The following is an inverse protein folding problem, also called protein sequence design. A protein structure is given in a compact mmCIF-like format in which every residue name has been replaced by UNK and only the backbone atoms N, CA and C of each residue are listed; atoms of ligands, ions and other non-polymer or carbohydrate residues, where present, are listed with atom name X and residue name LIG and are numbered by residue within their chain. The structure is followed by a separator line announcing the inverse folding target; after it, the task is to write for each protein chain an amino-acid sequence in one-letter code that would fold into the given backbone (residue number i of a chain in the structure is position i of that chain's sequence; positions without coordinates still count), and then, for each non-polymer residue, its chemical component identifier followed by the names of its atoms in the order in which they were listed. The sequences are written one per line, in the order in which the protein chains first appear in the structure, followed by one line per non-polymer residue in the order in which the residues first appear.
data_IF_622393376865
#
_entry.id   IF_622393376865
#
_cell.length_a   1.000
_cell.length_b   1.000
_cell.length_c   1.000
_cell.angle_alpha   90.00
_cell.angle_beta   90.00
_cell.angle_gamma   90.00
#
_symmetry.space_group_name_H-M   'P 1'
#
loop_
_entity.id
_entity.type
_entity.pdbx_description
1 polymer ?
#
# COMPACT_ATOMS: atom_id res chain seq x y z
N UNK A 1 -108.76 6.72 38.36
CA UNK A 1 -107.18 7.22 38.39
C UNK A 1 -106.38 6.10 38.08
N UNK A 2 -105.59 6.44 37.34
CA UNK A 2 -104.69 5.09 36.07
C UNK A 2 -103.98 4.78 36.91
N UNK A 3 -104.02 3.24 37.18
CA UNK A 3 -103.27 2.57 37.05
C UNK A 3 -102.16 1.75 35.94
N UNK A 4 -101.31 2.97 36.10
CA UNK A 4 -100.42 2.63 34.71
C UNK A 4 -99.16 1.25 35.40
N UNK A 5 -99.94 0.26 34.72
CA UNK A 5 -99.06 -1.42 34.52
C UNK A 5 -97.91 -0.40 34.00
N UNK A 6 -96.55 -0.84 34.78
CA UNK A 6 -95.18 -0.48 34.43
C UNK A 6 -94.75 -1.95 34.23
N UNK A 7 -94.28 -2.27 32.06
CA UNK A 7 -93.96 -3.53 31.70
C UNK A 7 -92.29 -3.03 31.95
N UNK A 8 -91.62 -4.17 32.28
CA UNK A 8 -90.17 -4.24 32.56
C UNK A 8 -89.79 -4.23 30.97
N UNK A 9 -89.30 -3.19 30.06
CA UNK A 9 -88.38 -3.64 28.99
C UNK A 9 -86.79 -3.75 29.66
N UNK A 10 -86.99 -5.34 29.26
CA UNK A 10 -85.97 -5.61 28.51
C UNK A 10 -84.30 -5.64 28.24
N UNK A 11 -83.73 -6.57 28.77
CA UNK A 11 -82.94 -7.37 28.60
C UNK A 11 -81.19 -6.05 28.35
N UNK A 12 -80.76 -5.73 29.57
CA UNK A 12 -79.26 -5.44 29.08
C UNK A 12 -78.78 -6.00 28.24
N UNK A 13 -78.45 -5.54 27.02
CA UNK A 13 -77.87 -5.87 25.60
C UNK A 13 -76.41 -6.08 26.42
N UNK A 14 -75.58 -7.05 26.98
CA UNK A 14 -74.73 -7.23 27.02
C UNK A 14 -73.59 -7.10 25.74
N UNK A 15 -73.27 -5.46 25.83
CA UNK A 15 -72.27 -5.30 25.17
C UNK A 15 -70.97 -6.04 25.40
N UNK A 16 -71.12 -7.35 24.78
CA UNK A 16 -69.70 -7.47 24.41
C UNK A 16 -68.41 -6.64 24.46
N UNK A 17 -68.04 -6.82 25.06
CA UNK A 17 -67.16 -5.47 25.56
C UNK A 17 -66.45 -5.87 24.55
N UNK A 18 -65.66 -5.48 23.42
CA UNK A 18 -64.47 -6.15 22.61
C UNK A 18 -63.13 -5.65 23.10
N UNK A 19 -63.17 -6.66 23.83
CA UNK A 19 -61.36 -6.70 25.01
C UNK A 19 -60.77 -6.07 24.18
N UNK A 20 -60.28 -5.25 25.10
CA UNK A 20 -59.40 -3.79 24.42
C UNK A 20 -58.36 -5.07 24.54
N UNK A 21 -57.38 -4.87 23.28
CA UNK A 21 -56.20 -5.78 23.17
C UNK A 21 -55.59 -4.97 24.59
N UNK A 22 -54.95 -6.62 25.40
CA UNK A 22 -54.01 -6.48 26.73
C UNK A 22 -52.99 -5.83 26.15
N UNK A 23 -52.33 -4.79 26.30
CA UNK A 23 -50.94 -4.20 26.28
C UNK A 23 -49.78 -5.48 26.08
N UNK A 24 -49.31 -6.46 26.83
CA UNK A 24 -49.40 -7.85 26.43
C UNK A 24 -49.19 -8.68 25.24
N UNK A 25 -50.70 -8.49 24.54
CA UNK A 25 -51.00 -9.22 23.19
C UNK A 25 -50.75 -8.04 22.18
N UNK A 26 -51.04 -6.95 22.32
CA UNK A 26 -50.36 -5.91 21.42
C UNK A 26 -48.72 -5.98 21.51
N UNK A 27 -47.77 -6.08 22.60
CA UNK A 27 -46.50 -6.24 22.26
C UNK A 27 -45.98 -7.38 21.29
N UNK A 28 -46.48 -8.74 21.20
CA UNK A 28 -46.71 -9.90 20.89
C UNK A 28 -47.08 -9.66 19.42
N UNK A 29 -47.67 -8.81 18.90
CA UNK A 29 -48.22 -8.76 17.35
C UNK A 29 -46.94 -8.00 16.96
N UNK A 30 -47.37 -6.86 17.74
CA UNK A 30 -45.90 -5.95 17.20
C UNK A 30 -44.06 -6.80 17.12
N UNK A 31 -43.91 -7.48 18.32
CA UNK A 31 -42.67 -8.31 17.77
C UNK A 31 -42.60 -9.08 16.28
N UNK A 32 -43.54 -10.17 16.50
CA UNK A 32 -44.15 -10.80 15.32
C UNK A 32 -43.97 -10.39 13.63
N UNK A 33 -44.95 -9.24 14.30
CA UNK A 33 -44.47 -8.34 12.85
C UNK A 33 -42.92 -7.83 12.32
N UNK A 34 -42.09 -7.52 13.52
CA UNK A 34 -40.92 -6.86 13.48
C UNK A 34 -40.29 -7.96 13.00
N UNK A 35 -40.25 -9.06 13.53
CA UNK A 35 -39.68 -10.50 13.19
C UNK A 35 -39.85 -11.15 11.97
N UNK A 36 -40.90 -10.52 11.20
CA UNK A 36 -40.88 -11.32 9.70
C UNK A 36 -40.53 -9.91 8.31
N UNK A 37 -41.01 -8.61 9.37
CA UNK A 37 -40.21 -7.71 8.59
C UNK A 37 -38.71 -8.25 8.68
N UNK A 38 -38.57 -8.50 9.72
CA UNK A 38 -36.46 -8.43 9.64
C UNK A 38 -35.70 -9.90 8.90
N UNK A 39 -37.17 -10.55 9.02
CA UNK A 39 -36.96 -12.17 8.10
C UNK A 39 -36.66 -11.72 6.89
N UNK A 40 -37.45 -11.24 6.18
CA UNK A 40 -37.91 -10.88 4.88
C UNK A 40 -37.15 -10.10 4.47
N UNK A 41 -36.31 -8.54 4.74
CA UNK A 41 -35.51 -7.96 4.67
C UNK A 41 -33.78 -8.78 4.51
N UNK A 42 -33.71 -9.72 5.74
CA UNK A 42 -32.35 -10.78 5.92
C UNK A 42 -32.26 -11.36 4.48
N UNK A 43 -33.22 -12.04 4.29
CA UNK A 43 -33.26 -12.70 2.75
C UNK A 43 -32.98 -12.37 1.71
N UNK A 44 -33.38 -11.01 1.44
CA UNK A 44 -33.32 -9.85 0.55
C UNK A 44 -31.72 -9.64 0.48
N UNK A 45 -31.21 -9.31 1.75
CA UNK A 45 -29.93 -8.79 1.80
C UNK A 45 -28.97 -9.97 1.31
N UNK A 46 -29.41 -11.52 1.82
CA UNK A 46 -28.66 -12.38 1.79
C UNK A 46 -28.73 -12.69 -0.19
N UNK A 47 -29.61 -12.76 -0.97
CA UNK A 47 -29.62 -13.01 -2.05
C UNK A 47 -28.77 -12.23 -2.93
N UNK A 48 -29.21 -10.68 -2.56
CA UNK A 48 -28.00 -9.73 -2.97
C UNK A 48 -26.36 -10.09 -2.52
N UNK A 49 -26.33 -10.93 -1.57
CA UNK A 49 -24.70 -10.91 -0.97
C UNK A 49 -24.17 -12.22 -2.37
N UNK A 50 -25.57 -13.16 -2.21
CA UNK A 50 -25.41 -14.34 -2.81
C UNK A 50 -24.93 -13.90 -4.58
N UNK A 51 -25.43 -12.75 -5.00
CA UNK A 51 -25.16 -12.44 -6.95
C UNK A 51 -23.94 -11.32 -6.08
N UNK A 52 -23.40 -10.91 -5.59
CA UNK A 52 -22.00 -10.08 -5.17
C UNK A 52 -21.02 -11.19 -5.02
N UNK A 53 -21.23 -12.57 -4.95
CA UNK A 53 -20.01 -13.34 -4.62
C UNK A 53 -19.82 -13.56 -5.80
N UNK A 54 -20.83 -14.59 -6.98
CA UNK A 54 -20.79 -14.71 -7.63
C UNK A 54 -20.15 -14.11 -8.82
N UNK A 55 -20.37 -12.47 -8.83
CA UNK A 55 -19.57 -11.72 -9.29
C UNK A 55 -18.16 -10.96 -8.85
N UNK A 56 -17.78 -12.03 -7.70
CA UNK A 56 -16.19 -12.46 -7.19
C UNK A 56 -16.18 -10.39 -6.23
N UNK A 57 -16.76 -9.74 -6.29
CA UNK A 57 -16.93 -8.72 -5.38
C UNK A 57 -17.01 -8.84 -3.96
N UNK A 58 -15.68 -8.53 -3.13
CA UNK A 58 -15.58 -8.85 -1.96
C UNK A 58 -16.56 -7.87 -1.43
N UNK A 59 -16.90 -8.31 -0.26
CA UNK A 59 -17.96 -7.81 0.63
C UNK A 59 -17.40 -7.92 2.38
N UNK A 60 -17.61 -7.21 3.66
CA UNK A 60 -17.65 -6.55 4.56
C UNK A 60 -18.55 -6.63 5.25
N UNK A 61 -19.26 -7.34 6.36
CA UNK A 61 -19.96 -7.59 7.38
C UNK A 61 -19.35 -6.74 8.48
N UNK A 62 -20.26 -5.83 8.85
CA UNK A 62 -19.83 -5.00 10.09
C UNK A 62 -21.28 -4.89 11.28
N UNK A 63 -20.57 -5.76 12.35
CA UNK A 63 -21.52 -5.39 13.40
C UNK A 63 -22.35 -3.50 13.68
N UNK A 64 -23.59 -3.77 14.00
CA UNK A 64 -24.08 -2.48 14.10
C UNK A 64 -25.01 -2.54 15.22
N UNK A 65 -24.75 -3.43 16.43
CA UNK A 65 -24.90 -3.59 17.73
C UNK A 65 -24.66 -2.40 18.57
N UNK A 66 -23.15 -1.58 18.58
CA UNK A 66 -22.98 -0.91 19.28
C UNK A 66 -23.12 0.39 19.02
N UNK A 67 -22.48 1.57 19.91
CA UNK A 67 -23.28 3.12 19.34
C UNK A 67 -22.69 3.60 18.24
N UNK A 68 -23.40 4.42 17.65
CA UNK A 68 -22.89 5.06 16.16
C UNK A 68 -21.90 5.41 16.18
N UNK A 69 -20.68 5.94 16.71
CA UNK A 69 -19.37 6.27 17.02
C UNK A 69 -18.70 4.84 16.54
N UNK A 70 -18.89 4.10 17.46
CA UNK A 70 -17.67 2.76 17.34
C UNK A 70 -18.18 2.04 15.76
N UNK A 71 -19.38 1.66 15.54
CA UNK A 71 -20.31 2.00 14.38
C UNK A 71 -19.38 2.08 13.04
N UNK A 72 -19.03 3.38 12.92
CA UNK A 72 -18.56 4.34 12.16
C UNK A 72 -17.31 4.20 11.89
N UNK A 73 -16.32 4.25 13.12
CA UNK A 73 -14.87 3.79 13.27
C UNK A 73 -14.43 2.49 12.84
N UNK A 74 -15.08 1.40 12.89
CA UNK A 74 -15.18 0.22 12.18
C UNK A 74 -15.54 0.27 11.24
N UNK A 75 -15.94 1.03 10.43
CA UNK A 75 -16.74 1.17 9.25
C UNK A 75 -15.25 1.83 8.43
N UNK A 76 -14.92 3.06 8.83
CA UNK A 76 -13.98 3.50 8.12
C UNK A 76 -12.49 2.49 8.52
N UNK A 77 -12.34 2.31 9.40
CA UNK A 77 -11.19 1.57 9.94
C UNK A 77 -11.58 0.76 8.38
N UNK A 78 -11.99 -0.62 8.11
CA UNK A 78 -12.11 -1.42 7.29
C UNK A 78 -11.79 -0.87 6.02
N UNK A 79 -12.48 0.31 4.96
CA UNK A 79 -12.69 0.74 3.95
C UNK A 79 -11.43 1.78 4.05
N UNK A 80 -10.35 2.47 4.86
CA UNK A 80 -9.80 2.93 4.68
C UNK A 80 -8.18 2.71 3.94
N UNK A 81 -8.17 1.33 3.81
CA UNK A 81 -7.00 1.16 2.79
C UNK A 81 -7.62 0.86 1.44
N UNK A 82 -8.95 1.21 0.81
CA UNK A 82 -9.31 1.01 -0.16
C UNK A 82 -9.88 2.18 -0.55
N UNK A 83 -9.76 3.32 0.44
CA UNK A 83 -10.07 4.98 0.39
C UNK A 83 -8.11 5.80 -0.01
N UNK A 84 -7.60 5.24 0.73
CA UNK A 84 -5.98 5.79 0.89
C UNK A 84 -5.15 5.39 -0.11
N UNK A 85 -5.69 3.98 -0.32
CA UNK A 85 -4.85 3.58 -2.09
C UNK A 85 -5.82 3.10 -3.25
N UNK A 86 -6.39 4.01 -3.53
CA UNK A 86 -7.59 4.09 -4.65
C UNK A 86 -6.61 3.59 -5.77
N UNK A 87 -5.39 4.20 -5.83
CA UNK A 87 -4.69 4.17 -7.10
C UNK A 87 -3.59 2.77 -6.93
N UNK A 88 -3.89 1.69 -6.04
CA UNK A 88 -3.15 0.63 -5.56
C UNK A 88 -4.21 -0.46 -5.50
N UNK A 89 -5.29 -0.02 -5.53
CA UNK A 89 -6.29 -1.25 -5.67
C UNK A 89 -6.07 -2.49 -6.11
N UNK A 90 -5.52 -2.43 -7.75
CA UNK A 90 -5.62 -3.57 -8.14
C UNK A 90 -4.15 -4.13 -8.78
N UNK A 91 -3.42 -3.47 -7.83
CA UNK A 91 -1.79 -3.70 -7.87
C UNK A 91 -1.64 -5.05 -6.97
N UNK A 92 -0.44 -5.76 -7.28
CA UNK A 92 -0.53 -7.12 -6.76
C UNK A 92 0.76 -7.21 -6.46
N UNK A 93 1.24 -7.53 -5.05
CA UNK A 93 2.31 -7.96 -4.65
C UNK A 93 2.50 -9.16 -4.06
N UNK A 94 3.62 -10.00 -4.53
CA UNK A 94 3.67 -11.27 -3.85
C UNK A 94 4.55 -11.67 -3.23
N UNK A 95 4.74 -11.96 -1.86
CA UNK A 95 5.91 -11.97 -0.94
C UNK A 95 6.66 -13.32 -1.00
N UNK A 96 7.91 -12.90 -1.02
CA UNK A 96 8.98 -13.97 -1.59
C UNK A 96 9.97 -14.33 -0.31
N UNK A 97 10.35 -15.64 -0.28
CA UNK A 97 12.30 -15.62 -0.09
C UNK A 97 13.23 -14.78 -0.35
N UNK A 98 14.16 -14.72 0.02
CA UNK A 98 15.35 -14.18 -0.34
C UNK A 98 15.64 -15.06 -1.45
N UNK A 99 16.05 -16.31 -1.10
CA UNK A 99 16.76 -18.16 -1.69
C UNK A 99 15.54 -17.68 -3.07
N UNK A 100 14.26 -17.70 -2.80
CA UNK A 100 13.55 -17.64 -3.94
C UNK A 100 13.65 -16.75 -5.04
N UNK A 101 13.39 -15.72 -4.44
CA UNK A 101 13.62 -14.55 -5.44
C UNK A 101 15.18 -14.20 -6.14
N UNK A 102 16.40 -14.86 -5.61
CA UNK A 102 17.86 -15.20 -6.05
C UNK A 102 17.21 -15.85 -7.08
N UNK A 103 16.73 -17.29 -6.93
CA UNK A 103 16.55 -18.20 -8.31
C UNK A 103 15.77 -17.43 -9.51
N UNK A 104 14.85 -16.99 -8.88
CA UNK A 104 14.09 -16.06 -10.33
C UNK A 104 15.06 -15.08 -11.22
N UNK A 105 15.43 -14.37 -10.31
CA UNK A 105 16.43 -13.46 -10.72
C UNK A 105 17.60 -14.75 -12.00
N UNK A 106 18.44 -15.23 -11.35
CA UNK A 106 19.22 -15.81 -11.90
C UNK A 106 18.87 -16.85 -12.91
N UNK A 107 17.67 -17.15 -12.89
CA UNK A 107 17.09 -17.74 -13.76
C UNK A 107 16.47 -16.76 -15.35
N UNK A 108 16.16 -15.79 -14.94
CA UNK A 108 15.89 -14.65 -15.85
C UNK A 108 14.32 -14.12 -15.96
N UNK A 109 13.22 -15.20 -15.05
CA UNK A 109 12.29 -14.84 -15.20
C UNK A 109 11.76 -13.96 -14.39
N UNK A 110 12.59 -13.09 -13.82
CA UNK A 110 12.10 -12.11 -13.25
C UNK A 110 13.44 -10.96 -13.33
N UNK A 111 12.92 -9.71 -13.39
CA UNK A 111 14.01 -8.36 -13.74
C UNK A 111 14.38 -8.12 -12.41
N UNK A 112 15.88 -7.47 -12.06
CA UNK A 112 16.17 -6.98 -10.57
C UNK A 112 15.17 -5.67 -10.83
N UNK A 113 14.92 -4.82 -9.78
CA UNK A 113 14.18 -3.75 -9.66
C UNK A 113 15.33 -2.58 -10.15
N UNK A 114 14.61 -1.29 -10.21
CA UNK A 114 16.00 -0.13 -10.23
C UNK A 114 16.58 0.36 -9.26
N UNK A 115 15.73 -0.30 -7.94
CA UNK A 115 16.63 -0.34 -6.46
C UNK A 115 17.42 -0.94 -6.34
N UNK A 116 17.87 -1.99 -7.19
CA UNK A 116 19.11 -3.61 -7.26
C UNK A 116 17.90 -3.85 -5.80
N UNK A 117 19.21 -4.52 -4.86
CA UNK A 117 18.61 -5.41 -3.81
C UNK A 117 19.06 -4.34 -2.71
N UNK A 118 18.29 -3.02 -3.12
CA UNK A 118 18.14 -2.21 -1.66
C UNK A 118 17.01 -1.99 -1.34
N UNK A 119 16.36 -1.55 -0.24
CA UNK A 119 15.51 -1.28 0.13
C UNK A 119 14.37 -0.06 -0.34
N UNK A 120 12.97 -0.21 -0.83
CA UNK A 120 12.31 1.04 -1.40
C UNK A 120 12.02 1.82 -0.07
N UNK A 121 12.00 1.74 0.80
CA UNK A 121 11.34 2.14 1.87
C UNK A 121 12.81 2.98 2.53
N UNK A 122 13.72 2.24 2.43
CA UNK A 122 14.98 3.32 2.55
C UNK A 122 15.44 4.45 1.74
N UNK A 123 14.98 4.19 0.48
CA UNK A 123 15.21 5.44 -0.52
C UNK A 123 14.27 6.64 -0.49
N UNK A 124 12.67 5.91 -0.29
CA UNK A 124 11.83 7.39 -0.40
C UNK A 124 11.66 8.25 0.50
N UNK A 125 12.35 7.53 1.88
CA UNK A 125 12.98 8.70 3.23
C UNK A 125 14.07 9.73 2.75
N UNK A 126 14.12 10.44 2.77
CA UNK A 126 15.58 11.34 2.52
C UNK A 126 16.28 11.48 3.83
N UNK A 127 15.75 10.92 4.47
CA UNK A 127 16.79 10.40 6.12
C UNK A 127 18.49 9.75 6.09
N UNK A 128 18.15 8.95 4.49
CA UNK A 128 19.72 8.08 4.22
C UNK A 128 20.48 8.92 3.19
N UNK A 129 20.84 10.25 3.83
CA UNK A 129 21.64 10.80 3.23
C UNK A 129 22.85 10.11 3.91
N UNK A 130 23.99 9.39 2.99
CA UNK A 130 24.98 8.43 3.47
C UNK A 130 25.97 9.18 4.09
N UNK A 131 26.80 8.28 4.75
CA UNK A 131 27.80 9.17 5.19
C UNK A 131 28.70 10.02 4.65
N UNK A 132 28.81 11.45 5.08
CA UNK A 132 29.70 12.60 4.51
C UNK A 132 31.20 12.26 3.87
N UNK A 133 31.60 12.67 2.77
CA UNK A 133 32.75 11.92 2.06
C UNK A 133 34.05 11.84 2.83
N UNK A 134 34.93 10.42 2.79
CA UNK A 134 35.88 10.39 3.93
C UNK A 134 35.83 9.38 4.40
N UNK A 135 34.57 8.24 4.29
CA UNK A 135 34.54 6.69 4.48
C UNK A 135 34.75 6.16 3.49
N UNK A 136 34.91 4.93 3.90
CA UNK A 136 36.14 3.90 2.85
C UNK A 136 34.91 3.26 2.03
N UNK A 137 35.27 3.33 0.46
CA UNK A 137 33.85 2.77 -0.64
C UNK A 137 33.90 1.72 -0.29
N UNK A 138 34.31 0.36 0.30
CA UNK A 138 33.82 -0.62 0.96
C UNK A 138 32.58 -0.94 1.17
N UNK A 139 32.18 -0.04 2.18
CA UNK A 139 30.82 0.16 2.52
C UNK A 139 29.16 0.03 1.77
N UNK A 140 29.62 0.99 0.77
CA UNK A 140 29.07 1.79 -0.24
C UNK A 140 27.77 0.66 -1.56
N UNK A 141 27.87 -0.25 -1.21
CA UNK A 141 27.29 -1.86 -2.23
C UNK A 141 26.53 -3.03 -1.63
N UNK A 142 27.00 -2.96 -0.46
CA UNK A 142 26.52 -4.30 0.23
C UNK A 142 26.00 -3.45 1.53
N UNK A 143 23.98 -4.14 1.91
CA UNK A 143 23.05 -3.71 2.93
C UNK A 143 23.98 -4.01 4.34
N UNK A 144 24.19 -3.02 5.33
CA UNK A 144 25.11 -3.99 6.61
C UNK A 144 24.36 -4.70 7.26
N UNK A 145 23.34 -5.20 7.23
CA UNK A 145 22.22 -6.67 6.87
C UNK A 145 21.69 -6.98 5.74
N UNK A 146 21.68 -8.04 5.39
CA UNK A 146 21.75 -9.20 4.46
C UNK A 146 19.97 -9.08 4.36
N UNK A 147 19.25 -8.36 3.12
CA UNK A 147 17.80 -8.60 2.60
C UNK A 147 17.22 -9.79 3.32
N UNK A 148 15.96 -9.89 4.33
CA UNK A 148 15.61 -10.67 4.81
C UNK A 148 14.44 -11.42 4.74
N UNK A 149 13.90 -10.07 3.59
CA UNK A 149 12.69 -10.36 2.97
C UNK A 149 12.81 -10.19 1.66
N UNK A 150 11.69 -10.83 0.18
CA UNK A 150 11.43 -10.10 -0.48
C UNK A 150 10.31 -10.05 -1.34
N UNK A 151 9.76 -9.05 -2.55
CA UNK A 151 8.52 -9.49 -2.93
C UNK A 151 9.07 -9.31 -4.37
N UNK A 152 7.92 -9.74 -5.51
CA UNK A 152 7.63 -9.59 -6.70
C UNK A 152 6.36 -8.69 -7.04
N UNK A 153 6.71 -7.58 -7.66
CA UNK A 153 5.64 -6.52 -7.94
C UNK A 153 5.71 -6.44 -9.89
N UNK A 154 5.13 -7.11 -10.51
CA UNK A 154 4.69 -7.44 -11.76
C UNK A 154 6.50 -8.30 -12.45
N UNK A 155 6.96 -7.83 -13.06
CA UNK A 155 8.37 -8.21 -13.67
C UNK A 155 9.34 -8.09 -12.80
N UNK A 156 9.36 -7.22 -11.62
CA UNK A 156 10.15 -6.82 -10.54
C UNK A 156 10.49 -7.49 -9.62
N UNK A 157 11.72 -7.70 -9.12
CA UNK A 157 11.93 -8.11 -7.76
C UNK A 157 12.38 -6.85 -7.06
N UNK A 158 11.70 -6.92 -5.65
CA UNK A 158 12.27 -5.93 -5.12
C UNK A 158 12.69 -6.19 -3.32
N UNK A 159 13.76 -5.99 -2.86
CA UNK A 159 14.09 -6.69 -1.44
C UNK A 159 13.81 -5.28 -0.52
N UNK A 160 13.74 -6.00 0.75
CA UNK A 160 13.64 -5.71 1.97
C UNK A 160 14.17 -6.11 3.09
N UNK A 161 15.05 -5.00 4.05
CA UNK A 161 15.42 -5.21 4.54
C UNK A 161 14.46 -5.87 6.03
N UNK A 162 13.07 -5.12 6.66
CA UNK A 162 12.09 -5.85 7.32
C UNK A 162 10.98 -6.46 6.91
N UNK A 163 10.79 -7.33 7.17
CA UNK A 163 9.33 -8.01 6.70
C UNK A 163 7.61 -6.56 6.97
N UNK A 164 8.33 -6.07 7.73
CA UNK A 164 7.08 -4.33 8.07
C UNK A 164 7.37 -3.53 7.15
N UNK A 165 8.46 -2.91 6.19
CA UNK A 165 8.73 -2.36 5.45
C UNK A 165 8.12 -3.48 4.14
N UNK A 166 8.04 -4.46 3.81
CA UNK A 166 7.65 -5.54 2.55
C UNK A 166 6.11 -5.19 2.76
N UNK A 167 5.46 -5.38 4.43
CA UNK A 167 3.94 -5.04 4.03
C UNK A 167 3.72 -3.45 3.47
N UNK A 168 4.29 -2.55 4.01
CA UNK A 168 3.80 -1.30 3.59
C UNK A 168 4.25 -1.03 2.01
N UNK A 169 4.84 -1.64 1.60
CA UNK A 169 5.45 -2.02 0.11
C UNK A 169 4.31 -2.53 -0.65
N UNK A 170 4.06 -3.66 0.01
CA UNK A 170 2.56 -4.54 -0.56
C UNK A 170 0.98 -3.76 -0.41
N UNK A 171 0.79 -2.65 0.66
CA UNK A 171 -0.13 -1.97 0.77
C UNK A 171 -0.20 -0.79 -0.64
N UNK A 172 0.50 0.01 -0.62
CA UNK A 172 1.23 0.41 -1.62
C UNK A 172 2.18 0.84 -2.73
N UNK A 173 2.53 0.03 -3.44
CA UNK A 173 3.74 0.28 -4.05
C UNK A 173 3.74 1.11 -5.06
N UNK A 174 2.74 2.00 -5.42
CA UNK A 174 2.70 2.69 -6.44
C UNK A 174 3.92 4.19 -5.58
N UNK A 175 3.37 4.31 -4.50
CA UNK A 175 3.95 5.63 -3.93
C UNK A 175 5.94 5.51 -4.14
N UNK A 176 6.13 4.55 -4.10
CA UNK A 176 7.72 3.57 -4.46
C UNK A 176 8.22 4.39 -5.74
N UNK A 177 7.13 3.43 -6.78
CA UNK A 177 7.77 3.75 -8.16
C UNK A 177 7.45 5.19 -8.52
N UNK A 178 6.82 6.00 -8.06
CA UNK A 178 6.60 7.50 -8.65
C UNK A 178 7.27 8.20 -7.99
N UNK A 179 7.69 8.46 -7.24
CA UNK A 179 8.94 9.11 -6.67
C UNK A 179 10.11 8.61 -6.72
N UNK A 180 10.33 8.28 -8.46
CA UNK A 180 11.43 7.44 -9.21
C UNK A 180 12.36 8.92 -9.15
N UNK A 181 12.47 10.11 -8.29
CA UNK A 181 13.59 10.85 -8.51
C UNK A 181 14.76 9.89 -7.55
N UNK A 182 15.46 8.67 -8.54
CA UNK A 182 16.69 8.29 -7.83
C UNK A 182 17.64 9.16 -7.73
N UNK A 183 18.03 9.53 -6.60
CA UNK A 183 19.58 10.11 -6.98
C UNK A 183 20.11 9.35 -7.85
N UNK A 184 20.67 9.70 -9.12
CA UNK A 184 21.65 9.07 -9.96
C UNK A 184 22.08 8.29 -8.87
N UNK A 185 22.94 7.16 -9.01
CA UNK A 185 23.76 6.36 -8.67
C UNK A 185 25.01 6.78 -8.81
N UNK A 186 25.93 7.58 -7.94
CA UNK A 186 26.97 8.20 -8.18
C UNK A 186 27.44 7.03 -8.68
N UNK A 187 27.87 6.28 -9.56
CA UNK A 187 28.21 4.88 -10.63
C UNK A 187 29.73 5.33 -11.01
N UNK A 188 30.17 4.61 -9.68
CA UNK A 188 32.28 4.98 -9.36
C UNK A 188 32.40 4.88 -10.39
N UNK A 189 32.78 6.50 -10.80
CA UNK A 189 33.83 6.94 -12.29
C UNK A 189 35.13 5.81 -11.97
N UNK A 190 34.79 4.45 -12.77
CA UNK A 190 36.44 4.04 -13.39
C UNK A 190 37.21 4.56 -14.24
N UNK A 191 38.22 5.80 -13.40
CA UNK A 191 39.35 6.13 -14.21
C UNK A 191 40.20 5.32 -14.41
N UNK A 192 40.89 5.29 -15.30
CA UNK A 192 42.17 4.77 -15.76
C UNK A 192 42.74 5.35 -16.43
N UNK A 193 43.99 6.23 -15.61
CA UNK A 193 44.60 6.73 -15.97
C UNK A 193 46.04 6.39 -16.97
N UNK A 194 45.87 6.27 -18.35
CA UNK A 194 47.24 5.89 -19.13
C UNK A 194 48.00 7.00 -19.65
N UNK A 195 49.39 6.78 -20.32
CA UNK A 195 50.37 7.52 -20.50
C UNK A 195 51.53 7.03 -20.83
N UNK A 196 52.92 7.73 -21.09
CA UNK A 196 53.94 7.01 -20.89
C UNK A 196 54.73 7.18 -19.69
N UNK A 197 55.71 6.10 -19.37
CA UNK A 197 56.63 6.22 -18.30
C UNK A 197 56.76 7.56 -17.87
N UNK A 198 56.94 7.68 -16.24
CA UNK A 198 57.26 9.11 -15.79
C UNK A 198 56.62 10.43 -16.00
N UNK A 199 55.45 10.04 -16.62
CA UNK A 199 54.36 11.10 -16.71
C UNK A 199 53.46 11.70 -15.52
N UNK A 200 54.45 11.33 -14.15
CA UNK A 200 54.07 12.15 -12.99
C UNK A 200 52.21 11.76 -12.45
N UNK A 201 51.87 10.44 -13.35
CA UNK A 201 50.62 9.95 -12.81
C UNK A 201 50.52 9.14 -11.45
N UNK A 202 51.41 9.04 -11.06
CA UNK A 202 51.77 8.55 -9.49
C UNK A 202 50.96 9.51 -8.31
N UNK A 203 51.37 11.36 -9.25
CA UNK A 203 51.05 12.27 -8.23
C UNK A 203 49.66 12.53 -8.21
N UNK A 204 48.97 12.46 -9.39
CA UNK A 204 47.23 12.21 -9.13
C UNK A 204 46.60 11.53 -8.45
N UNK A 205 47.11 10.71 -7.83
CA UNK A 205 46.72 9.83 -6.98
C UNK A 205 46.60 9.75 -5.22
N UNK A 206 46.89 11.87 -5.42
CA UNK A 206 46.98 12.21 -3.97
C UNK A 206 46.10 13.07 -3.38
N UNK A 207 45.84 14.15 -4.97
CA UNK A 207 44.80 15.06 -4.79
C UNK A 207 43.17 14.99 -4.72
N UNK A 208 42.78 14.81 -3.81
CA UNK A 208 41.35 14.51 -3.74
C UNK A 208 40.31 15.81 -4.47
N UNK A 209 40.95 16.57 -4.87
CA UNK A 209 39.73 17.54 -5.62
C UNK A 209 40.59 18.31 -6.63
N UNK A 210 40.69 17.87 -7.95
CA UNK A 210 40.93 18.03 -9.13
C UNK A 210 40.43 17.95 -10.19
N UNK A 211 39.57 17.38 -10.04
CA UNK A 211 38.00 16.56 -10.99
C UNK A 211 38.13 17.96 -11.29
N UNK A 212 37.57 19.40 -11.57
CA UNK A 212 37.01 20.24 -11.79
C UNK A 212 38.17 21.22 -12.82
N UNK A 213 39.31 21.12 -12.50
CA UNK A 213 40.67 22.09 -13.15
C UNK A 213 41.17 21.50 -13.63
N UNK A 214 41.22 20.40 -14.60
CA UNK A 214 42.04 19.78 -15.28
C UNK A 214 40.94 19.67 -16.86
N UNK A 215 40.25 20.21 -16.67
CA UNK A 215 39.08 20.24 -17.94
C UNK A 215 39.84 21.54 -18.87
N UNK A 216 39.97 23.03 -17.73
CA UNK A 216 40.25 23.97 -17.95
C UNK A 216 41.51 24.18 -19.18
N UNK A 217 42.58 23.47 -18.12
CA UNK A 217 44.19 23.83 -18.53
C UNK A 217 44.16 23.20 -19.92
N UNK A 218 43.60 21.82 -20.51
CA UNK A 218 44.05 21.31 -21.49
C UNK A 218 43.97 21.82 -22.87
N UNK A 219 42.19 22.55 -22.26
CA UNK A 219 41.81 23.55 -23.26
C UNK A 219 42.22 25.27 -24.55
N UNK A 220 43.67 25.66 -23.08
CA UNK A 220 44.14 26.57 -23.37
C UNK A 220 45.42 26.32 -24.04
N UNK A 221 46.26 25.30 -24.36
CA UNK A 221 47.23 25.07 -23.78
C UNK A 221 47.77 24.44 -25.35
N UNK A 222 47.03 24.14 -25.98
CA UNK A 222 47.00 23.59 -27.67
C UNK A 222 46.31 25.10 -28.93
N UNK A 223 46.56 26.08 -29.13
CA UNK A 223 46.53 26.63 -30.41
C UNK A 223 47.34 26.19 -31.37
N UNK A 224 47.58 25.43 -32.70
CA UNK A 224 48.35 25.57 -33.02
C UNK A 224 48.83 23.75 -33.13
N UNK A 225 47.90 22.96 -33.28
CA UNK A 225 48.83 21.95 -34.59
C UNK A 225 48.00 22.08 -35.76
N UNK A 226 48.91 23.09 -36.97
CA UNK A 226 48.98 22.64 -38.15
C UNK A 226 49.97 22.02 -38.63
N UNK A 227 49.91 21.08 -39.71
CA UNK A 227 50.45 19.96 -39.64
C UNK A 227 52.01 20.68 -40.32
N UNK A 228 53.13 19.72 -40.54
CA UNK A 228 54.05 19.55 -41.58
C UNK A 228 54.68 18.27 -41.21
N UNK A 229 54.08 17.56 -42.43
CA UNK A 229 55.45 16.29 -43.02
C UNK A 229 56.63 16.01 -42.68
N UNK A 230 56.73 14.83 -42.66
CA UNK A 230 58.34 14.16 -42.96
C UNK A 230 58.59 12.95 -41.49
N UNK A 231 58.55 11.89 -41.32
CA UNK A 231 59.44 11.21 -42.35
C UNK A 231 58.38 9.79 -43.25
#
# INVERSE_FOLDING_TARGET
MTLSYFPPVQEEEEQEIESEETEAEAVERFTEEITEMVETETGNAEEVLESLTEIRVPHVSVKASDSITRVRFRLVKRIKNLIVNRQALFERVYPLKPLEAERLVSSGFKHLSAFGKWCPHSRVKPTALGPLPGTPLLELGVPKKLPTCAAVYREYVFWFQTPADRKKFTENPLIYLQHQKLPLSHQPLRLAVIGAPKSGKTECKSSTYAGALCFLSFCLLFPNFSGNSSI
#
